data_IF_594326606953
#
_entry.id   IF_594326606953
#
_cell.length_a   1.000
_cell.length_b   1.000
_cell.length_c   1.000
_cell.angle_alpha   90.00
_cell.angle_beta   90.00
_cell.angle_gamma   90.00
#
_symmetry.space_group_name_H-M   'P 1'
#
loop_
_entity.id
_entity.type
_entity.pdbx_description
1 polymer ?
#
# COMPACT_ATOMS: atom_id res chain seq x y z
N UNK A 1 -9.48 8.39 24.76
CA UNK A 1 -9.26 8.86 22.93
C UNK A 1 -11.11 8.42 22.91
N UNK A 2 -11.17 9.35 22.09
CA UNK A 2 -13.08 9.58 21.22
C UNK A 2 -12.69 8.51 20.27
N UNK A 3 -12.97 7.43 20.15
CA UNK A 3 -12.97 6.47 18.78
C UNK A 3 -14.56 6.39 18.28
N UNK A 4 -14.72 6.63 16.78
CA UNK A 4 -15.43 6.44 16.35
C UNK A 4 -15.42 5.15 15.07
N UNK A 5 -16.98 4.58 14.96
CA UNK A 5 -16.71 3.85 13.50
C UNK A 5 -16.07 4.31 12.41
N UNK A 6 -15.69 3.78 11.65
CA UNK A 6 -15.44 4.58 10.06
C UNK A 6 -16.78 4.99 9.60
N UNK A 7 -16.98 6.36 9.16
CA UNK A 7 -18.32 6.58 8.29
C UNK A 7 -18.29 7.20 7.06
N UNK A 8 -16.80 7.27 6.48
CA UNK A 8 -16.38 7.75 5.40
C UNK A 8 -14.82 7.34 5.30
N UNK A 9 -14.17 6.73 4.19
CA UNK A 9 -13.24 6.40 3.59
C UNK A 9 -12.49 7.75 3.66
N UNK A 10 -13.15 8.82 3.19
CA UNK A 10 -12.61 10.28 3.26
C UNK A 10 -11.53 10.06 4.21
N UNK A 11 -12.19 10.43 5.90
CA UNK A 11 -11.68 10.63 7.10
C UNK A 11 -10.49 9.55 7.76
N UNK A 12 -10.33 8.51 6.83
CA UNK A 12 -9.20 7.37 6.75
C UNK A 12 -8.40 8.19 6.11
N UNK A 13 -8.78 8.19 4.85
CA UNK A 13 -7.80 8.97 4.08
C UNK A 13 -6.82 10.12 4.56
N UNK A 14 -7.15 11.22 4.94
CA UNK A 14 -6.82 12.46 5.60
C UNK A 14 -6.45 11.84 6.99
N UNK A 15 -5.85 10.90 7.43
CA UNK A 15 -5.17 10.20 8.78
C UNK A 15 -3.55 9.95 7.54
N UNK A 16 -3.67 8.96 6.69
CA UNK A 16 -2.75 8.73 6.09
C UNK A 16 -1.74 9.78 5.54
N UNK A 17 -0.17 9.66 5.86
CA UNK A 17 1.25 10.52 5.74
C UNK A 17 1.57 9.16 5.02
N UNK A 18 2.31 10.27 3.61
CA UNK A 18 2.81 8.99 2.82
C UNK A 18 4.23 9.98 3.10
N UNK A 19 5.44 8.47 3.26
CA UNK A 19 7.06 9.01 3.95
C UNK A 19 7.53 8.83 2.44
N UNK A 20 8.02 9.53 1.56
CA UNK A 20 8.97 9.00 0.57
C UNK A 20 10.30 8.05 0.90
N UNK A 21 10.78 7.20 0.22
CA UNK A 21 11.89 6.23 0.37
C UNK A 21 13.12 6.94 -0.65
N UNK A 22 12.90 8.21 -0.98
CA UNK A 22 13.86 9.14 -2.01
C UNK A 22 15.14 9.82 -0.76
N UNK A 23 15.76 9.33 -1.43
CA UNK A 23 17.21 10.24 -0.31
C UNK A 23 16.85 11.59 -0.29
N UNK A 24 16.09 12.84 0.12
CA UNK A 24 16.31 14.07 0.75
C UNK A 24 17.92 14.33 0.26
N UNK A 25 18.44 14.90 -1.11
CA UNK A 25 19.76 15.02 -1.05
C UNK A 25 20.00 16.33 0.39
N UNK A 26 20.71 16.51 0.66
CA UNK A 26 20.97 17.20 1.75
C UNK A 26 21.33 18.25 1.25
N UNK A 27 20.66 19.91 1.69
CA UNK A 27 20.68 21.19 1.02
C UNK A 27 21.90 21.65 0.77
N UNK A 28 22.46 22.47 0.59
CA UNK A 28 23.84 22.54 -0.13
C UNK A 28 25.23 22.87 0.75
N UNK A 29 24.43 22.99 2.44
CA UNK A 29 24.87 23.20 4.06
C UNK A 29 25.73 22.02 4.17
N UNK A 30 26.80 21.58 3.90
CA UNK A 30 27.76 20.38 4.14
C UNK A 30 27.09 19.41 4.39
N UNK A 31 28.26 18.41 3.42
CA UNK A 31 28.48 17.03 3.60
C UNK A 31 29.11 16.41 2.73
N UNK A 32 30.78 16.76 2.74
CA UNK A 32 31.38 16.12 2.02
C UNK A 32 31.42 14.66 2.93
N UNK A 33 30.85 13.30 2.31
CA UNK A 33 31.19 12.09 2.52
C UNK A 33 31.20 11.07 1.87
N UNK A 34 31.38 10.52 1.13
CA UNK A 34 31.90 9.02 0.48
C UNK A 34 30.84 8.45 0.78
N UNK A 35 29.43 8.18 -0.32
CA UNK A 35 29.44 6.64 -0.81
C UNK A 35 27.92 7.13 -1.91
N UNK A 36 27.28 8.26 -2.19
CA UNK A 36 26.43 8.31 -3.27
C UNK A 36 26.87 8.69 -4.67
N UNK A 37 28.15 7.71 -4.96
CA UNK A 37 28.21 7.63 -6.46
C UNK A 37 27.52 6.64 -7.13
N UNK A 38 26.60 7.37 -7.59
CA UNK A 38 25.85 6.58 -9.39
C UNK A 38 24.37 6.30 -8.67
N UNK A 39 23.68 7.27 -7.70
CA UNK A 39 22.53 7.36 -7.91
C UNK A 39 21.84 7.91 -9.43
N UNK A 40 21.59 7.06 -10.03
CA UNK A 40 21.63 7.84 -11.47
C UNK A 40 20.39 8.81 -11.57
N UNK A 41 19.95 9.58 -11.86
CA UNK A 41 19.19 10.69 -12.08
C UNK A 41 17.34 10.43 -12.22
N UNK A 42 18.15 9.24 -13.14
CA UNK A 42 16.88 8.20 -14.01
C UNK A 42 15.62 7.46 -12.66
N UNK A 43 16.84 7.12 -11.95
CA UNK A 43 16.37 6.19 -10.08
C UNK A 43 15.81 7.19 -9.74
N UNK A 44 16.10 7.87 -9.27
CA UNK A 44 15.19 9.04 -8.46
C UNK A 44 13.58 9.55 -9.08
N UNK A 45 13.57 9.49 -10.58
CA UNK A 45 12.41 9.69 -11.30
C UNK A 45 11.49 8.66 -11.38
N UNK A 46 12.04 8.10 -11.32
CA UNK A 46 11.23 6.14 -11.33
C UNK A 46 11.04 5.98 -9.86
N UNK A 47 11.59 5.92 -9.15
CA UNK A 47 11.06 5.87 -7.75
C UNK A 47 10.15 6.65 -7.64
N UNK A 48 10.36 8.24 -7.72
CA UNK A 48 8.89 9.32 -7.15
C UNK A 48 7.93 8.61 -8.34
N UNK A 49 7.85 8.56 -9.46
CA UNK A 49 6.76 8.16 -10.44
C UNK A 49 5.93 6.65 -9.64
N UNK A 50 6.55 5.44 -9.30
CA UNK A 50 6.28 4.67 -8.42
C UNK A 50 5.53 5.00 -7.08
N UNK A 51 6.08 5.71 -6.49
CA UNK A 51 5.79 6.46 -5.33
C UNK A 51 4.08 6.95 -5.31
N UNK A 52 4.21 7.59 -6.68
CA UNK A 52 2.68 8.28 -7.00
C UNK A 52 1.87 7.13 -7.25
N UNK A 53 2.44 6.73 -8.24
CA UNK A 53 1.53 5.34 -8.71
C UNK A 53 0.76 4.69 -7.29
N UNK A 54 1.44 3.96 -6.76
CA UNK A 54 1.51 3.43 -5.56
C UNK A 54 0.20 4.09 -4.49
N UNK A 55 0.82 5.18 -4.13
CA UNK A 55 -0.18 6.49 -3.52
C UNK A 55 -1.67 6.33 -4.28
N UNK A 56 -1.51 6.32 -5.63
CA UNK A 56 -3.33 6.59 -6.18
C UNK A 56 -3.58 5.16 -6.03
N UNK A 57 -2.97 3.93 -6.35
CA UNK A 57 -3.47 2.69 -6.75
C UNK A 57 -4.32 2.25 -4.85
N UNK A 58 -2.99 2.82 -3.84
CA UNK A 58 -3.68 2.49 -2.54
C UNK A 58 -4.48 3.47 -2.14
N UNK A 59 -4.90 4.58 -2.55
CA UNK A 59 -6.24 4.85 -2.13
C UNK A 59 -7.14 4.63 -2.55
N UNK A 60 -7.16 4.36 -3.96
CA UNK A 60 -8.34 3.83 -4.69
C UNK A 60 -8.44 2.02 -4.16
N UNK A 61 -7.62 1.14 -3.95
CA UNK A 61 -8.06 0.34 -3.13
C UNK A 61 -9.24 0.78 -2.03
N UNK A 62 -8.47 1.66 -1.10
CA UNK A 62 -9.28 1.96 0.41
C UNK A 62 -10.24 2.60 -0.42
N UNK A 63 -10.83 3.21 -1.14
CA UNK A 63 -12.35 3.46 -1.92
C UNK A 63 -13.04 2.47 -2.46
N UNK A 64 -12.94 1.22 -2.96
CA UNK A 64 -13.26 0.31 -3.36
C UNK A 64 -14.30 -0.60 -2.77
N UNK A 65 -15.16 -0.71 -3.05
CA UNK A 65 -16.63 -1.27 -2.80
C UNK A 65 -16.68 -3.09 -2.31
N UNK A 66 -16.71 -3.86 -1.50
CA UNK A 66 -16.38 -4.76 -1.23
C UNK A 66 -15.15 -5.79 -1.22
N UNK A 67 -15.19 -6.76 -1.74
CA UNK A 67 -14.15 -7.73 -2.32
C UNK A 67 -13.44 -7.24 -3.32
N UNK A 68 -12.29 -6.95 -3.72
CA UNK A 68 -11.67 -7.29 -4.99
C UNK A 68 -12.38 -8.19 -5.77
N UNK A 69 -12.64 -8.06 -7.17
CA UNK A 69 -13.56 -9.09 -8.05
C UNK A 69 -12.70 -10.12 -9.10
N UNK A 70 -11.84 -10.98 -7.99
CA UNK A 70 -10.55 -11.38 -8.88
C UNK A 70 -10.98 -12.88 -8.94
N UNK A 71 -10.47 -13.83 -10.10
CA UNK A 71 -10.60 -15.12 -9.71
C UNK A 71 -10.04 -15.97 -8.34
N UNK A 72 -8.89 -15.10 -8.23
CA UNK A 72 -8.34 -15.69 -6.88
C UNK A 72 -8.56 -15.54 -5.91
N UNK A 73 -9.46 -14.06 -5.94
CA UNK A 73 -10.20 -13.70 -4.40
C UNK A 73 -11.14 -14.72 -3.99
N UNK A 74 -12.58 -14.68 -5.38
CA UNK A 74 -13.31 -15.70 -5.61
C UNK A 74 -12.72 -17.02 -4.97
N UNK A 75 -11.88 -17.75 -5.52
CA UNK A 75 -11.76 -19.04 -4.67
C UNK A 75 -11.18 -19.11 -3.30
N UNK A 76 -10.70 -18.04 -3.56
CA UNK A 76 -9.77 -17.60 -1.48
C UNK A 76 -11.29 -17.73 -0.40
N UNK A 77 -11.69 -16.89 -1.05
CA UNK A 77 -13.16 -16.55 0.34
C UNK A 77 -13.92 -17.26 0.03
N UNK A 78 -14.78 -17.60 -1.25
CA UNK A 78 -16.23 -18.37 -1.76
C UNK A 78 -17.00 -17.53 -1.43
N UNK A 79 -18.29 -18.04 -2.24
CA UNK A 79 -19.27 -17.24 -3.15
C UNK A 79 -20.13 -16.97 -1.98
N UNK A 80 -20.39 -17.15 -0.71
CA UNK A 80 -20.75 -16.87 0.66
C UNK A 80 -20.20 -15.65 0.89
N UNK A 81 -18.71 -15.64 1.46
CA UNK A 81 -18.20 -14.50 2.45
C UNK A 81 -18.33 -12.94 0.70
N UNK A 82 -18.20 -13.20 -0.57
CA UNK A 82 -17.93 -12.15 -1.49
C UNK A 82 -19.59 -11.69 -1.70
N UNK A 83 -20.92 -12.68 -1.52
CA UNK A 83 -21.63 -12.31 -1.63
C UNK A 83 -22.04 -10.96 -0.22
N UNK A 84 -21.75 -11.28 0.87
CA UNK A 84 -22.30 -10.71 2.33
C UNK A 84 -21.66 -9.46 2.33
N UNK A 85 -19.41 -9.49 1.69
CA UNK A 85 -19.33 -8.03 1.63
C UNK A 85 -19.42 -7.42 0.28
N UNK A 86 -20.09 -7.95 -0.62
CA UNK A 86 -20.43 -7.13 -1.92
C UNK A 86 -20.33 -5.67 -1.97
N UNK A 87 -21.01 -4.99 -1.29
CA UNK A 87 -22.12 -3.74 -1.07
C UNK A 87 -21.85 -3.36 -0.18
N UNK A 88 -20.52 -3.51 0.79
CA UNK A 88 -19.92 -3.01 1.80
C UNK A 88 -18.64 -1.86 0.95
N UNK A 89 -19.34 -0.23 1.47
CA UNK A 89 -18.49 0.45 0.58
C UNK A 89 -16.76 0.75 1.85
N UNK A 90 -16.82 0.49 2.92
CA UNK A 90 -16.19 0.34 3.78
C UNK A 90 -14.79 -0.70 4.45
N UNK A 91 -15.60 -2.18 3.62
CA UNK A 91 -14.51 -3.34 4.09
C UNK A 91 -12.94 -3.07 3.87
N UNK A 92 -12.79 -2.60 2.64
CA UNK A 92 -11.11 -2.89 2.36
C UNK A 92 -10.63 -1.90 3.51
N UNK A 93 -11.10 -0.87 3.35
CA UNK A 93 -10.96 0.32 4.66
C UNK A 93 -10.57 0.20 6.25
N UNK A 94 -11.65 -1.11 5.99
CA UNK A 94 -11.84 -1.19 7.61
C UNK A 94 -10.94 -3.06 7.76
N UNK A 95 -10.85 -3.63 6.73
CA UNK A 95 -9.46 -4.88 6.57
C UNK A 95 -8.51 -4.12 6.72
N UNK A 96 -8.04 -2.99 5.93
CA UNK A 96 -6.83 -2.22 6.08
C UNK A 96 -6.25 -1.46 7.50
N UNK A 97 -7.39 -1.38 8.45
CA UNK A 97 -7.45 -0.78 9.71
C UNK A 97 -7.47 -1.56 10.91
N UNK A 98 -7.89 -2.82 10.42
CA UNK A 98 -7.79 -3.59 11.39
C UNK A 98 -6.32 -4.83 11.61
N UNK A 99 -5.59 -4.31 10.40
CA UNK A 99 -4.34 -4.48 10.52
C UNK A 99 -3.39 -4.03 10.52
N UNK A 100 -3.39 -2.57 10.66
CA UNK A 100 -2.78 -1.83 11.37
C UNK A 100 -2.60 -1.31 13.31
N UNK A 101 -4.00 -1.63 13.42
CA UNK A 101 -4.70 -1.28 14.74
C UNK A 101 -5.07 -2.19 15.86
N UNK A 102 -5.54 -3.30 14.89
CA UNK A 102 -6.55 -4.11 15.64
C UNK A 102 -7.67 -3.70 15.89
N UNK A 103 -8.48 -2.85 15.34
CA UNK A 103 -9.49 -2.26 15.31
C UNK A 103 -9.55 -1.63 14.20
N UNK A 104 -11.29 -1.60 13.69
CA UNK A 104 -11.81 -0.63 12.77
C UNK A 104 -11.96 1.00 12.77
N UNK A 105 -12.08 1.22 14.46
CA UNK A 105 -12.49 2.47 14.49
C UNK A 105 -11.58 3.60 13.74
N UNK A 106 -11.90 4.88 13.67
CA UNK A 106 -10.53 5.70 13.49
C UNK A 106 -11.08 6.92 14.59
N UNK A 107 -9.64 7.52 15.21
CA UNK A 107 -9.67 8.64 16.17
C UNK A 107 -9.71 9.45 15.31
N UNK A 108 -10.83 10.49 16.22
CA UNK A 108 -11.27 12.28 15.98
C UNK A 108 -10.15 13.00 15.89
N UNK A 109 -9.18 12.55 16.56
CA UNK A 109 -8.10 13.35 16.71
C UNK A 109 -7.16 13.44 15.37
N UNK A 110 -6.99 14.97 15.46
CA UNK A 110 -6.92 15.38 13.56
C UNK A 110 -5.35 15.10 13.63
N UNK A 111 -4.16 15.03 14.53
CA UNK A 111 -2.84 14.77 14.88
C UNK A 111 -2.43 13.04 14.89
N UNK A 112 -3.45 12.59 15.12
CA UNK A 112 -2.79 10.81 14.90
C UNK A 112 -3.03 11.10 13.31
N UNK A 113 -1.52 10.03 13.15
CA UNK A 113 -1.31 9.57 11.48
C UNK A 113 -1.02 7.92 11.31
N UNK A 114 -1.56 7.68 10.00
CA UNK A 114 -1.17 6.23 9.91
C UNK A 114 0.20 6.53 8.51
N UNK A 115 1.42 6.41 9.28
CA UNK A 115 2.26 6.64 8.58
C UNK A 115 2.56 5.06 7.48
N UNK A 116 2.96 5.75 6.29
CA UNK A 116 2.69 4.97 4.86
C UNK A 116 4.43 5.40 4.27
N UNK A 117 4.83 4.21 4.55
CA UNK A 117 6.23 4.52 4.39
C UNK A 117 6.73 3.55 2.95
N UNK A 118 7.39 4.17 1.56
CA UNK A 118 8.22 3.19 0.51
C UNK A 118 9.41 3.21 1.65
N UNK A 119 10.04 1.78 0.52
CA UNK A 119 11.23 0.94 0.62
C UNK A 119 11.51 0.72 -0.59
N UNK A 120 12.68 1.67 -1.31
CA UNK A 120 13.03 0.87 -2.93
C UNK A 120 14.41 -0.05 -2.82
N UNK A 121 13.95 -1.51 -3.43
CA UNK A 121 14.95 -2.13 -3.49
C UNK A 121 14.87 -2.89 -4.65
N UNK A 122 15.85 -4.23 -5.30
CA UNK A 122 16.11 -4.83 -6.47
C UNK A 122 16.41 -3.77 -7.58
N UNK A 123 16.41 -3.91 -8.59
CA UNK A 123 16.52 -3.62 -10.39
C UNK A 123 15.49 -2.97 -10.27
N UNK A 124 16.23 -1.45 -10.78
CA UNK A 124 15.08 -0.56 -11.20
C UNK A 124 15.63 -0.26 -12.43
N UNK A 125 16.00 -1.61 -13.22
CA UNK A 125 15.58 -1.93 -14.75
C UNK A 125 14.04 -1.69 -15.51
N UNK A 126 14.23 -2.23 -16.44
CA UNK A 126 12.87 -2.14 -17.59
C UNK A 126 12.16 -3.45 -16.90
N UNK A 127 10.49 -3.01 -16.38
CA UNK A 127 9.75 -4.60 -16.11
C UNK A 127 10.08 -5.63 -16.76
N UNK A 128 10.74 -6.41 -16.02
CA UNK A 128 10.30 -7.90 -16.53
C UNK A 128 8.99 -8.57 -17.41
N UNK A 129 8.83 -8.11 -18.56
CA UNK A 129 7.70 -9.34 -18.93
C UNK A 129 7.96 -10.69 -19.61
N UNK A 130 7.24 -11.39 -18.19
CA UNK A 130 7.69 -12.95 -18.72
C UNK A 130 7.27 -13.61 -17.69
N UNK A 131 7.12 -14.72 -17.98
CA UNK A 131 7.26 -15.94 -17.03
C UNK A 131 9.22 -15.97 -16.02
N UNK A 132 8.57 -15.26 -14.81
CA UNK A 132 10.49 -14.92 -13.93
C UNK A 132 10.08 -13.67 -12.86
N UNK A 133 8.61 -13.11 -13.06
CA UNK A 133 8.50 -12.06 -12.39
C UNK A 133 8.23 -12.36 -10.68
N UNK A 134 9.32 -11.24 -9.96
CA UNK A 134 9.31 -12.06 -8.92
C UNK A 134 7.21 -11.62 -8.11
N UNK A 135 7.24 -12.42 -7.20
CA UNK A 135 6.09 -12.26 -6.05
C UNK A 135 6.55 -10.35 -5.45
N UNK A 136 5.83 -9.56 -5.10
CA UNK A 136 6.50 -8.67 -4.14
C UNK A 136 6.39 -9.14 -2.69
N UNK A 137 7.51 -8.49 -2.63
CA UNK A 137 7.88 -8.31 -1.16
C UNK A 137 6.65 -8.15 -0.20
N UNK A 138 6.35 -8.81 1.04
CA UNK A 138 4.95 -8.97 1.61
C UNK A 138 4.89 -7.38 2.47
N UNK A 139 4.16 -6.60 2.77
CA UNK A 139 4.08 -5.17 3.52
C UNK A 139 4.47 -5.57 4.69
N UNK A 140 5.14 -4.45 5.27
CA UNK A 140 5.64 -4.95 6.48
C UNK A 140 4.23 -3.82 7.62
N UNK A 141 4.03 -4.58 8.42
CA UNK A 141 3.50 -3.61 9.43
C UNK A 141 3.61 -3.73 10.85
N UNK A 142 3.99 -2.47 11.43
CA UNK A 142 4.36 -2.24 13.07
C UNK A 142 3.00 -2.33 13.51
N UNK A 143 2.45 -2.60 14.32
CA UNK A 143 1.51 -2.41 15.30
C UNK A 143 1.55 -1.19 16.34
N UNK A 144 2.50 -1.54 17.60
CA UNK A 144 3.13 -0.47 18.47
C UNK A 144 2.78 1.17 17.67
N UNK A 145 3.14 1.48 16.33
CA UNK A 145 3.45 2.33 15.92
C UNK A 145 1.98 2.20 14.78
N UNK A 146 1.48 3.09 14.26
CA UNK A 146 0.62 2.52 12.78
C UNK A 146 1.16 3.26 11.92
N UNK A 147 1.97 2.21 11.48
CA UNK A 147 3.41 2.40 10.22
C UNK A 147 2.97 0.92 9.50
N UNK A 148 3.13 1.12 7.90
CA UNK A 148 3.21 0.39 6.94
C UNK A 148 4.28 0.57 6.29
N UNK A 149 5.28 0.00 5.58
CA UNK A 149 6.19 -0.31 4.72
C UNK A 149 6.25 -1.37 3.79
N UNK A 150 5.27 0.03 2.61
CA UNK A 150 5.95 -0.80 1.12
C UNK A 150 7.02 -1.01 0.39
N UNK A 151 7.51 -2.22 0.25
CA UNK A 151 8.93 -2.72 -0.16
C UNK A 151 8.73 -2.54 -1.72
N UNK A 152 9.29 -1.54 -2.38
CA UNK A 152 8.96 -1.17 -3.75
C UNK A 152 10.44 -1.99 -4.87
N UNK A 153 9.52 -3.00 -4.89
CA UNK A 153 10.33 -3.95 -5.81
C UNK A 153 10.45 -4.38 -7.04
N UNK A 154 11.21 -5.17 -7.94
CA UNK A 154 10.37 -5.41 -9.44
C UNK A 154 8.98 -6.06 -9.41
N UNK A 155 8.46 -6.85 -8.57
CA UNK A 155 7.67 -7.38 -8.00
C UNK A 155 6.07 -6.25 -7.86
N UNK A 156 6.58 -5.60 -7.15
CA UNK A 156 5.36 -4.17 -6.69
C UNK A 156 5.31 -3.55 -8.01
N UNK A 157 6.60 -3.20 -8.27
CA UNK A 157 6.27 -2.24 -10.22
C UNK A 157 5.82 -2.49 -11.46
N UNK A 158 5.71 -4.17 -11.62
CA UNK A 158 4.71 -4.90 -12.26
C UNK A 158 3.69 -4.55 -12.10
N UNK A 159 3.20 -4.80 -10.98
CA UNK A 159 1.58 -5.05 -10.30
C UNK A 159 1.06 -3.59 -10.61
N UNK A 160 2.20 -2.32 -10.58
CA UNK A 160 1.74 -0.89 -10.32
C UNK A 160 1.56 -0.06 -12.15
N UNK A 161 2.45 -1.33 -13.06
CA UNK A 161 2.03 -1.02 -13.99
C UNK A 161 1.27 -1.93 -15.12
N UNK A 162 -0.08 -2.61 -14.30
CA UNK A 162 -1.21 -2.82 -15.06
C UNK A 162 -2.26 -1.64 -15.14
N UNK A 163 -2.54 -1.90 -16.23
CA UNK A 163 -3.88 -0.97 -16.54
C UNK A 163 -4.98 -0.88 -15.25
N UNK A 164 -5.35 -0.04 -15.24
CA UNK A 164 -6.62 0.46 -14.40
C UNK A 164 -7.59 -0.62 -14.40
N UNK A 165 -8.00 -1.57 -13.80
CA UNK A 165 -8.25 -0.93 -11.97
C UNK A 165 -6.86 -1.64 -11.43
N UNK A 166 -5.76 -2.22 -12.34
CA UNK A 166 -4.43 -2.49 -11.54
C UNK A 166 -5.07 -3.99 -10.54
N UNK A 167 -5.82 -4.59 -10.77
CA UNK A 167 -6.49 -5.82 -10.57
C UNK A 167 -5.65 -6.96 -9.91
N UNK A 168 -4.52 -6.75 -9.93
CA UNK A 168 -3.37 -7.91 -9.24
C UNK A 168 -2.40 -7.10 -8.31
N UNK A 169 -2.58 -6.01 -8.18
CA UNK A 169 -2.30 -5.05 -6.77
C UNK A 169 -3.36 -5.52 -6.06
N UNK A 170 -4.85 -5.03 -6.50
CA UNK A 170 -5.75 -4.58 -5.24
C UNK A 170 -5.72 -6.25 -5.00
N UNK A 171 -5.88 -7.48 -5.97
CA UNK A 171 -5.75 -8.89 -5.21
C UNK A 171 -4.95 -9.42 -4.43
N UNK A 172 -3.22 -8.60 -4.59
CA UNK A 172 -2.07 -8.73 -3.80
C UNK A 172 -2.38 -8.43 -2.33
N UNK A 173 -2.82 -7.02 -2.18
CA UNK A 173 -3.11 -6.04 -1.31
C UNK A 173 -4.20 -6.30 -0.43
N UNK A 174 -5.23 -7.12 -0.73
CA UNK A 174 -6.80 -7.38 0.27
C UNK A 174 -5.97 -8.70 0.15
N UNK A 175 -5.25 -9.71 -0.09
CA UNK A 175 -4.63 -11.17 0.11
C UNK A 175 -3.65 -10.27 1.63
N UNK A 176 -3.11 -10.03 0.94
CA UNK A 176 -1.73 -9.81 2.20
C UNK A 176 -2.49 -9.14 3.64
N UNK A 177 -3.75 -8.14 3.50
CA UNK A 177 -4.85 -7.26 4.69
C UNK A 177 -5.57 -8.43 5.34
N UNK A 178 -5.91 -9.53 4.47
CA UNK A 178 -6.97 -10.36 5.31
C UNK A 178 -6.34 -11.49 6.18
N UNK A 179 -5.53 -12.35 6.10
CA UNK A 179 -5.37 -12.79 6.85
C UNK A 179 -5.83 -13.73 8.32
N UNK A 180 -6.41 -12.44 8.82
CA UNK A 180 -7.36 -12.68 10.46
C UNK A 180 -8.24 -13.14 9.89
N UNK A 181 -9.48 -12.71 8.92
CA UNK A 181 -10.36 -13.14 8.85
C UNK A 181 -10.83 -14.45 8.60
N UNK A 182 -10.77 -15.76 8.67
CA UNK A 182 -11.13 -16.96 7.91
C UNK A 182 -10.34 -17.91 9.11
N UNK A 183 -10.24 -17.24 10.15
CA UNK A 183 -10.27 -18.73 11.73
C UNK A 183 -11.19 -18.29 12.44
#
# INVERSE_FOLDING_TARGET
MSTCRLESVDQLLGHLHFITGIPCEPGPEGALELHAAQISVNDTESDAFFEEILKYAFKRYLTGVGHPDTPAIRELLGEYVLRHGAGDPFLRARAFLHRMKVSDDVTSQPDWKIEICFKHTGNRGSPSLGLGVPCPTPIEVHTCIPRCTFIVDEGLRNLLLEPIPMQSFETWLHAALSWDFVA
#
